data_IF_997774538475
#
_entry.id   IF_997774538475
#
_cell.length_a   1.000
_cell.length_b   1.000
_cell.length_c   1.000
_cell.angle_alpha   90.00
_cell.angle_beta   90.00
_cell.angle_gamma   90.00
#
_symmetry.space_group_name_H-M   'P 1'
#
loop_
_entity.id
_entity.type
_entity.pdbx_description
1 polymer ?
#
# COMPACT_ATOMS: atom_id res chain seq x y z
N UNK A 1 -33.53 52.79 -2.90
CA UNK A 1 -32.92 52.84 -1.66
C UNK A 1 -31.46 51.91 -1.97
N UNK A 2 -30.69 52.27 -2.81
CA UNK A 2 -29.63 52.70 -2.34
C UNK A 2 -28.31 51.42 -2.02
N UNK A 3 -27.53 51.26 -2.91
CA UNK A 3 -25.92 50.96 -2.65
C UNK A 3 -25.42 52.10 -2.02
N UNK A 4 -24.01 51.83 -1.21
CA UNK A 4 -22.85 51.22 -1.93
C UNK A 4 -21.63 50.41 -1.28
N UNK A 5 -20.63 50.10 -1.79
CA UNK A 5 -19.62 49.70 -2.11
C UNK A 5 -18.44 49.99 -0.80
N UNK A 6 -17.69 49.04 -0.18
CA UNK A 6 -16.62 48.88 1.03
C UNK A 6 -15.31 48.72 0.20
N UNK A 7 -14.93 49.41 0.08
CA UNK A 7 -13.16 49.19 -0.96
C UNK A 7 -12.41 49.94 0.31
N UNK A 8 -11.52 49.28 0.76
CA UNK A 8 -10.40 49.40 1.84
C UNK A 8 -8.79 49.38 0.84
N UNK A 9 -8.29 50.53 0.69
CA UNK A 9 -7.13 50.52 0.04
C UNK A 9 -5.98 51.07 1.20
N UNK A 10 -4.74 50.52 0.96
CA UNK A 10 -3.62 51.69 1.97
C UNK A 10 -3.67 50.64 3.05
N UNK A 11 -2.44 50.70 3.93
CA UNK A 11 -1.09 51.04 3.45
C UNK A 11 0.34 49.99 3.93
N UNK A 12 1.47 50.65 3.40
CA UNK A 12 2.52 50.05 3.76
C UNK A 12 3.23 50.73 4.79
N UNK A 13 4.17 49.72 5.30
CA UNK A 13 5.21 50.70 6.22
C UNK A 13 5.60 49.88 7.48
N UNK A 14 7.28 49.02 6.98
CA UNK A 14 8.12 49.31 7.74
C UNK A 14 8.71 47.88 9.00
N UNK A 15 9.05 47.33 9.32
CA UNK A 15 10.58 47.32 9.61
C UNK A 15 10.75 45.99 10.36
N UNK A 16 11.99 45.08 9.65
CA UNK A 16 13.32 44.72 10.43
C UNK A 16 13.55 43.43 9.47
N UNK A 17 14.26 43.18 9.15
CA UNK A 17 16.23 43.66 9.01
C UNK A 17 16.29 41.55 9.75
N UNK A 18 17.43 41.55 9.35
CA UNK A 18 18.10 40.67 9.16
C UNK A 18 17.89 39.10 8.15
N UNK A 19 19.20 38.65 8.06
CA UNK A 19 20.78 38.91 8.08
C UNK A 19 21.30 38.35 6.76
N UNK A 20 22.19 38.75 6.08
CA UNK A 20 23.06 38.84 5.07
C UNK A 20 23.56 37.64 4.26
N UNK A 21 23.04 37.34 2.49
CA UNK A 21 24.09 35.77 2.41
C UNK A 21 25.56 36.94 1.54
N UNK A 22 26.62 36.20 2.14
CA UNK A 22 28.09 36.56 1.89
C UNK A 22 28.09 36.57 0.53
N UNK A 23 28.93 37.96 0.05
CA UNK A 23 29.94 37.73 -1.64
C UNK A 23 31.02 37.94 -0.49
N UNK A 24 32.44 37.81 -1.65
CA UNK A 24 33.10 38.81 -2.02
C UNK A 24 33.54 38.73 -3.59
N UNK A 25 33.13 39.40 -4.18
CA UNK A 25 34.09 40.22 -4.57
C UNK A 25 35.60 40.03 -5.02
N UNK A 26 35.09 40.16 -6.66
CA UNK A 26 36.54 39.95 -7.46
C UNK A 26 37.41 41.34 -7.49
N UNK A 27 38.42 41.06 -7.37
CA UNK A 27 39.36 42.12 -8.09
C UNK A 27 39.33 42.18 -9.03
N UNK A 28 39.04 43.29 -10.22
CA UNK A 28 39.68 44.19 -11.04
C UNK A 28 40.79 43.58 -11.85
N UNK A 29 40.98 43.76 -13.01
CA UNK A 29 41.86 43.91 -14.08
C UNK A 29 43.48 45.20 -13.39
N UNK A 30 44.34 44.20 -13.47
CA UNK A 30 45.78 45.18 -13.80
C UNK A 30 46.18 44.66 -15.11
N UNK A 31 46.07 45.77 -16.28
CA UNK A 31 45.92 46.21 -17.54
C UNK A 31 47.59 45.92 -17.00
N UNK A 32 48.30 45.80 -18.44
CA UNK A 32 49.81 46.42 -19.46
C UNK A 32 51.05 46.20 -18.35
N UNK A 33 52.31 45.91 -19.19
CA UNK A 33 53.36 46.45 -19.86
C UNK A 33 53.42 47.46 -19.39
N UNK A 34 54.83 48.14 -18.30
CA UNK A 34 55.98 48.77 -18.81
C UNK A 34 57.14 48.73 -17.86
N UNK A 35 58.42 48.70 -18.61
CA UNK A 35 59.31 48.48 -18.04
C UNK A 35 60.00 49.65 -16.93
N UNK A 36 60.64 48.66 -15.74
CA UNK A 36 61.27 49.86 -15.02
C UNK A 36 63.13 49.04 -15.46
N UNK A 37 63.90 49.32 -16.18
CA UNK A 37 65.49 48.54 -16.16
C UNK A 37 66.38 49.27 -14.79
N UNK A 38 67.29 48.83 -14.32
CA UNK A 38 68.19 48.98 -13.36
C UNK A 38 67.73 48.90 -12.01
N UNK A 39 67.59 47.23 -11.51
CA UNK A 39 68.62 47.35 -9.82
C UNK A 39 69.42 46.02 -10.08
N UNK A 40 70.05 46.32 -11.41
CA UNK A 40 71.53 45.56 -10.65
C UNK A 40 72.15 46.28 -10.20
N UNK A 41 73.57 45.55 -9.36
CA UNK A 41 74.23 46.32 -8.46
C UNK A 41 73.96 47.10 -7.41
N UNK A 42 74.12 46.32 -6.76
CA UNK A 42 74.45 45.95 -5.05
C UNK A 42 73.98 45.08 -3.99
N UNK A 43 74.32 44.06 -4.91
CA UNK A 43 74.23 42.80 -4.00
C UNK A 43 75.23 41.97 -4.43
N UNK A 44 76.89 42.21 -4.36
CA UNK A 44 77.55 40.75 -5.04
C UNK A 44 78.35 41.16 -4.11
N UNK A 45 78.49 41.27 -2.34
CA UNK A 45 79.67 41.65 -1.91
C UNK A 45 79.45 41.42 -0.32
N UNK A 46 78.22 40.19 -0.35
CA UNK A 46 78.58 38.96 1.02
C UNK A 46 78.20 37.91 0.91
N UNK A 47 78.94 37.24 -0.14
CA UNK A 47 78.77 35.62 -0.02
C UNK A 47 80.63 35.67 0.47
N UNK A 48 80.18 35.48 2.18
CA UNK A 48 81.29 34.07 2.62
C UNK A 48 80.82 34.37 3.98
N UNK A 49 80.67 32.88 4.34
CA UNK A 49 80.66 32.88 6.07
C UNK A 49 79.05 32.61 6.56
N UNK A 50 78.36 31.79 5.84
CA UNK A 50 77.91 31.15 6.88
C UNK A 50 77.63 29.53 6.85
N UNK A 51 77.87 28.68 7.61
CA UNK A 51 77.91 26.98 7.32
C UNK A 51 76.35 26.90 7.87
N UNK A 52 76.13 26.21 6.84
CA UNK A 52 74.59 25.43 6.41
C UNK A 52 74.35 24.26 7.29
N UNK A 53 73.52 24.27 8.24
CA UNK A 53 73.18 23.21 9.41
C UNK A 53 73.48 21.94 7.91
N UNK A 54 73.41 20.93 8.67
CA UNK A 54 73.24 19.51 7.88
C UNK A 54 71.69 19.29 7.85
N UNK A 55 71.52 19.02 6.68
CA UNK A 55 69.58 18.71 5.83
C UNK A 55 68.57 18.20 7.31
N UNK A 56 68.01 18.80 7.54
CA UNK A 56 66.90 18.15 8.38
C UNK A 56 66.67 17.42 7.19
N UNK A 57 66.61 15.77 7.48
CA UNK A 57 65.39 14.60 6.93
C UNK A 57 64.42 14.99 6.88
N UNK A 58 63.80 15.39 5.92
CA UNK A 58 62.33 15.74 5.64
C UNK A 58 61.45 14.11 6.37
N UNK A 59 61.11 13.85 7.47
CA UNK A 59 60.16 12.88 7.93
C UNK A 59 59.15 13.08 6.82
N UNK A 60 59.14 12.33 5.93
CA UNK A 60 57.69 12.03 5.09
C UNK A 60 56.67 11.54 6.17
N UNK A 61 55.73 12.49 6.74
CA UNK A 61 54.29 12.22 6.85
C UNK A 61 53.80 11.13 6.39
N UNK A 62 54.03 9.41 6.50
CA UNK A 62 53.16 8.56 5.57
C UNK A 62 51.84 9.24 5.06
N UNK A 63 51.32 9.15 3.73
CA UNK A 63 50.30 9.83 3.58
C UNK A 63 49.02 9.06 4.04
N UNK A 64 47.86 10.00 4.18
CA UNK A 64 46.64 9.27 5.01
C UNK A 64 46.02 8.20 4.13
N UNK A 65 46.11 6.80 4.68
CA UNK A 65 45.68 5.89 4.13
C UNK A 65 44.23 6.11 3.78
N UNK A 66 43.74 5.35 2.35
CA UNK A 66 42.15 6.02 1.81
C UNK A 66 41.59 4.92 2.84
N UNK A 67 40.67 5.66 3.62
CA UNK A 67 39.32 4.31 4.17
C UNK A 67 38.79 4.52 2.98
N UNK A 68 38.70 2.81 2.81
CA UNK A 68 37.91 2.31 1.85
C UNK A 68 36.32 2.24 2.30
N UNK A 69 35.82 3.31 1.59
CA UNK A 69 34.50 3.34 2.20
C UNK A 69 33.82 2.00 1.25
N UNK A 70 34.05 1.19 1.55
CA UNK A 70 33.65 -0.14 0.87
C UNK A 70 31.65 0.46 0.58
N UNK A 71 31.75 0.17 -0.73
CA UNK A 71 30.61 1.15 -1.66
C UNK A 71 29.62 -0.14 -1.38
N UNK A 72 28.61 0.07 -0.07
CA UNK A 72 28.39 -1.40 0.35
C UNK A 72 27.53 -2.12 -1.01
N UNK A 73 27.31 -3.29 -0.73
CA UNK A 73 26.27 -4.19 -2.19
C UNK A 73 24.73 -3.19 -1.84
N UNK A 74 24.58 -2.61 -0.83
CA UNK A 74 23.44 -1.92 -0.31
C UNK A 74 23.10 -0.46 -1.70
N UNK A 75 24.20 -0.01 -1.92
CA UNK A 75 24.16 0.98 -2.91
C UNK A 75 23.55 0.50 -4.18
N UNK A 76 23.74 -0.09 -4.80
CA UNK A 76 23.55 -0.97 -6.24
C UNK A 76 22.26 -1.36 -6.14
N UNK A 77 22.13 -2.32 -5.34
CA UNK A 77 20.97 -3.36 -5.30
C UNK A 77 19.69 -2.95 -3.97
N UNK A 78 19.80 -1.89 -3.98
CA UNK A 78 18.61 -1.38 -3.19
C UNK A 78 17.48 -0.85 -3.92
N UNK A 79 17.75 -0.46 -5.43
CA UNK A 79 16.44 -0.17 -6.30
C UNK A 79 16.04 -1.56 -6.60
N UNK A 80 16.52 -2.55 -6.37
CA UNK A 80 15.87 -3.70 -6.50
C UNK A 80 15.49 -4.46 -5.65
N UNK A 81 15.71 -4.31 -4.60
CA UNK A 81 15.75 -5.01 -3.64
C UNK A 81 14.79 -4.67 -2.59
N UNK A 82 14.40 -3.08 -2.57
CA UNK A 82 13.28 -2.38 -2.52
C UNK A 82 11.93 -3.24 -2.79
N UNK A 83 11.75 -3.20 -4.01
CA UNK A 83 10.64 -3.66 -4.89
C UNK A 83 10.42 -5.26 -5.11
N UNK A 84 11.36 -5.63 -5.00
CA UNK A 84 11.14 -7.22 -4.30
C UNK A 84 10.79 -7.82 -3.10
N UNK A 85 11.63 -6.80 -1.81
CA UNK A 85 10.52 -6.87 -0.50
C UNK A 85 9.60 -6.77 -0.83
N UNK A 86 9.07 -5.48 -0.95
CA UNK A 86 7.62 -5.14 -1.50
C UNK A 86 6.77 -5.81 -1.92
N UNK A 87 7.35 -6.76 -3.04
CA UNK A 87 6.28 -7.45 -3.75
C UNK A 87 6.21 -9.06 -2.81
N UNK A 88 7.44 -9.16 -2.17
CA UNK A 88 7.19 -10.64 -0.93
C UNK A 88 6.61 -10.21 -0.11
N UNK A 89 6.50 -8.99 0.59
CA UNK A 89 5.49 -8.34 1.69
C UNK A 89 4.04 -8.55 1.17
N UNK A 90 4.00 -8.02 -0.41
CA UNK A 90 2.45 -7.80 -0.63
C UNK A 90 1.65 -9.40 -0.90
N UNK A 91 3.06 -10.21 -1.61
CA UNK A 91 2.34 -11.65 -1.53
C UNK A 91 1.87 -12.56 -0.60
N UNK A 92 2.83 -12.32 0.56
CA UNK A 92 2.88 -13.02 2.11
C UNK A 92 1.68 -11.86 2.35
N UNK A 93 1.05 -11.04 2.72
CA UNK A 93 -0.18 -10.34 2.94
C UNK A 93 -1.20 -10.69 2.29
N UNK A 94 -1.47 -10.92 0.83
CA UNK A 94 -2.06 -11.50 0.24
C UNK A 94 -2.48 -12.87 0.18
N UNK A 95 -1.39 -14.00 0.94
CA UNK A 95 -1.18 -14.89 0.97
C UNK A 95 -2.04 -15.52 2.48
N UNK A 96 -2.17 -14.28 3.16
CA UNK A 96 -2.37 -14.26 4.51
C UNK A 96 -3.81 -14.34 4.45
N UNK A 97 -4.26 -13.17 3.82
CA UNK A 97 -5.91 -13.15 3.97
C UNK A 97 -6.59 -13.45 2.95
N UNK A 98 -6.38 -14.36 2.22
CA UNK A 98 -6.73 -16.16 1.20
C UNK A 98 -6.26 -17.40 2.29
N UNK A 99 -5.68 -17.11 3.21
CA UNK A 99 -5.80 -18.07 4.06
C UNK A 99 -6.55 -18.01 4.72
N UNK A 100 -6.71 -16.75 5.69
CA UNK A 100 -8.09 -16.49 6.61
C UNK A 100 -9.42 -16.95 6.06
N UNK A 101 -9.32 -16.35 4.57
CA UNK A 101 -10.68 -16.24 4.15
C UNK A 101 -11.25 -17.41 3.85
N UNK A 102 -10.07 -18.44 3.48
CA UNK A 102 -10.42 -20.12 2.82
C UNK A 102 -10.68 -21.09 4.26
N UNK A 103 -10.26 -20.68 5.36
CA UNK A 103 -10.92 -21.04 6.17
C UNK A 103 -12.05 -20.55 7.40
N UNK A 104 -12.58 -19.65 6.90
CA UNK A 104 -13.65 -19.03 7.30
C UNK A 104 -14.73 -19.40 6.18
N UNK A 105 -14.24 -19.46 5.39
CA UNK A 105 -15.05 -20.39 3.96
C UNK A 105 -15.35 -21.39 3.94
N UNK A 106 -14.29 -22.55 4.12
CA UNK A 106 -14.62 -23.75 4.69
C UNK A 106 -14.89 -24.13 5.94
N UNK A 107 -14.85 -23.01 6.98
CA UNK A 107 -16.27 -23.73 8.22
C UNK A 107 -17.43 -23.04 7.84
N UNK A 108 -17.94 -22.33 6.93
CA UNK A 108 -19.27 -22.24 6.30
C UNK A 108 -19.68 -23.03 6.10
N UNK A 109 -19.21 -23.68 4.77
CA UNK A 109 -19.12 -24.65 3.67
C UNK A 109 -19.46 -25.93 4.55
N UNK A 110 -18.98 -26.31 5.25
CA UNK A 110 -18.66 -27.50 6.31
C UNK A 110 -20.34 -27.31 7.36
N UNK A 111 -20.92 -26.01 7.61
CA UNK A 111 -21.99 -26.28 8.61
C UNK A 111 -23.24 -26.96 7.81
N UNK A 112 -24.14 -27.69 8.70
CA UNK A 112 -25.18 -28.46 8.64
C UNK A 112 -25.87 -27.61 7.82
N UNK A 113 -26.04 -26.21 8.16
CA UNK A 113 -27.26 -25.19 7.64
C UNK A 113 -26.48 -24.95 6.22
N UNK A 114 -25.72 -24.89 5.90
CA UNK A 114 -25.04 -24.33 4.26
C UNK A 114 -25.58 -25.77 3.27
N UNK A 115 -25.58 -27.11 4.46
CA UNK A 115 -25.62 -28.12 3.30
C UNK A 115 -27.18 -28.23 3.48
N UNK A 116 -27.74 -28.10 4.65
CA UNK A 116 -29.59 -28.39 4.57
C UNK A 116 -30.37 -27.15 3.08
N UNK A 117 -29.46 -25.79 3.38
CA UNK A 117 -30.11 -24.66 2.17
C UNK A 117 -29.68 -25.30 0.66
N UNK A 118 -28.33 -25.76 0.45
CA UNK A 118 -28.15 -26.05 -0.70
C UNK A 118 -29.09 -27.45 -1.27
N UNK A 119 -29.06 -28.41 -0.44
CA UNK A 119 -29.90 -29.89 -0.62
C UNK A 119 -31.43 -29.46 -0.63
N UNK A 120 -31.91 -27.98 0.16
CA UNK A 120 -33.31 -27.67 -0.12
C UNK A 120 -33.29 -27.08 -1.63
N UNK A 121 -32.23 -26.09 -2.09
CA UNK A 121 -32.02 -25.57 -3.44
C UNK A 121 -31.78 -26.18 -4.83
N UNK A 122 -31.36 -27.66 -4.35
CA UNK A 122 -31.62 -28.33 -5.35
C UNK A 122 -32.38 -29.51 -5.60
N UNK A 123 -33.57 -29.87 -4.28
CA UNK A 123 -34.89 -30.21 -4.21
C UNK A 123 -35.91 -29.32 -5.25
N UNK A 124 -35.97 -28.03 -5.17
CA UNK A 124 -36.73 -27.10 -5.71
C UNK A 124 -37.10 -26.96 -6.88
N UNK A 125 -37.99 -27.79 -7.80
CA UNK A 125 -38.14 -27.80 -8.97
C UNK A 125 -38.16 -26.24 -9.47
N UNK A 126 -38.66 -25.10 -8.90
CA UNK A 126 -38.30 -23.52 -9.86
C UNK A 126 -37.06 -23.00 -9.91
N UNK A 127 -36.24 -23.18 -8.61
CA UNK A 127 -34.64 -23.08 -8.70
C UNK A 127 -34.07 -23.50 -10.01
N UNK A 128 -34.12 -25.03 -10.19
CA UNK A 128 -34.13 -25.67 -11.20
C UNK A 128 -34.33 -25.48 -12.75
N UNK A 129 -35.47 -24.91 -12.77
CA UNK A 129 -36.48 -23.96 -13.91
C UNK A 129 -35.55 -22.68 -14.25
N UNK A 130 -35.19 -21.76 -13.28
CA UNK A 130 -34.72 -20.41 -13.28
C UNK A 130 -33.51 -20.59 -13.54
N UNK A 131 -32.38 -21.29 -13.01
CA UNK A 131 -31.30 -21.04 -13.01
C UNK A 131 -30.61 -22.02 -14.42
N UNK A 132 -31.40 -23.33 -14.45
CA UNK A 132 -31.15 -24.39 -15.14
C UNK A 132 -30.11 -25.25 -14.23
N UNK A 133 -29.77 -26.84 -14.61
CA UNK A 133 -28.97 -27.63 -14.47
C UNK A 133 -27.94 -27.69 -15.16
N UNK A 134 -26.65 -28.15 -14.43
CA UNK A 134 -26.41 -28.48 -13.11
C UNK A 134 -25.95 -27.25 -12.29
N UNK A 135 -26.89 -27.29 -10.97
CA UNK A 135 -26.46 -25.51 -10.09
C UNK A 135 -25.27 -26.20 -9.66
N UNK A 136 -24.11 -25.05 -10.36
CA UNK A 136 -23.17 -25.02 -9.61
C UNK A 136 -22.89 -23.92 -7.84
N UNK A 137 -22.24 -24.37 -7.11
CA UNK A 137 -22.12 -23.19 -6.16
C UNK A 137 -20.50 -22.09 -6.68
N UNK A 138 -20.82 -20.84 -6.06
CA UNK A 138 -19.99 -20.01 -6.64
C UNK A 138 -19.20 -19.96 -5.27
N UNK A 139 -17.86 -19.69 -5.35
CA UNK A 139 -16.56 -20.41 -4.55
C UNK A 139 -16.85 -18.83 -3.70
N UNK A 140 -17.44 -17.51 -3.56
CA UNK A 140 -17.39 -16.74 -2.68
C UNK A 140 -18.80 -16.63 -1.90
N UNK A 141 -19.03 -17.38 -0.50
CA UNK A 141 -20.33 -17.44 0.41
C UNK A 141 -20.11 -15.96 0.94
N UNK A 142 -20.94 -15.31 1.14
CA UNK A 142 -20.97 -13.98 2.12
C UNK A 142 -21.82 -14.50 3.22
N UNK A 143 -21.33 -14.10 4.22
CA UNK A 143 -22.39 -14.16 5.54
C UNK A 143 -21.71 -14.42 6.53
N UNK A 144 -22.52 -14.57 7.81
CA UNK A 144 -21.92 -14.86 9.00
C UNK A 144 -22.38 -16.26 9.75
N UNK A 145 -21.87 -16.63 10.74
CA UNK A 145 -22.65 -18.10 10.91
C UNK A 145 -22.11 -18.03 12.82
N UNK A 146 -22.72 -17.42 13.33
CA UNK A 146 -22.34 -17.20 14.76
C UNK A 146 -23.02 -18.51 15.53
N UNK A 147 -22.34 -19.41 16.11
CA UNK A 147 -23.31 -21.04 17.00
C UNK A 147 -22.44 -20.49 18.44
N UNK A 148 -23.24 -20.46 19.44
CA UNK A 148 -23.33 -20.70 20.75
C UNK A 148 -23.63 -21.99 21.50
N UNK A 149 -23.06 -22.56 21.14
CA UNK A 149 -23.44 -24.30 21.54
C UNK A 149 -25.03 -24.73 21.62
N UNK A 150 -25.78 -24.48 22.41
CA UNK A 150 -26.96 -25.27 21.52
C UNK A 150 -27.96 -24.25 20.70
N UNK A 151 -27.56 -22.87 20.85
CA UNK A 151 -28.16 -21.92 20.03
C UNK A 151 -27.38 -21.43 18.63
N UNK A 152 -27.62 -20.72 18.10
CA UNK A 152 -26.98 -20.38 17.02
C UNK A 152 -27.23 -19.54 16.18
N UNK A 153 -27.33 -18.69 14.95
CA UNK A 153 -28.11 -17.67 14.11
C UNK A 153 -26.90 -17.99 12.52
N UNK A 154 -27.36 -18.22 11.71
CA UNK A 154 -26.54 -18.48 10.20
C UNK A 154 -27.38 -17.05 9.41
N UNK A 155 -26.59 -16.55 9.02
CA UNK A 155 -26.94 -15.39 7.72
C UNK A 155 -26.19 -15.80 6.47
N UNK A 156 -26.71 -16.22 5.80
CA UNK A 156 -25.20 -16.92 4.56
C UNK A 156 -26.12 -15.95 3.21
N UNK A 157 -25.11 -15.82 1.75
CA UNK A 157 -25.63 -15.13 0.52
C UNK A 157 -24.57 -16.35 -0.46
N UNK A 158 -25.53 -17.02 -0.92
CA UNK A 158 -24.49 -18.00 -1.29
C UNK A 158 -24.67 -17.63 -2.82
N UNK A 159 -24.00 -17.63 -4.37
CA UNK A 159 -23.97 -17.83 -4.89
C UNK A 159 -24.28 -18.52 -5.88
N UNK A 160 -24.78 -18.50 -6.76
CA UNK A 160 -25.14 -19.99 -7.26
C UNK A 160 -25.62 -20.08 -8.80
N UNK A 161 -24.73 -20.51 -9.77
CA UNK A 161 -24.79 -20.52 -11.92
C UNK A 161 -25.50 -21.79 -11.96
N UNK A 162 -25.97 -21.69 -12.71
CA UNK A 162 -26.75 -22.55 -13.80
C UNK A 162 -26.66 -22.19 -15.05
N UNK A 163 -26.83 -23.29 -16.24
CA UNK A 163 -26.62 -23.20 -17.31
C UNK A 163 -27.66 -22.38 -17.99
N UNK A 164 -28.77 -22.50 -17.62
CA UNK A 164 -29.66 -20.76 -18.17
C UNK A 164 -29.16 -19.39 -17.37
N UNK A 165 -28.66 -19.29 -16.52
CA UNK A 165 -28.49 -18.13 -15.45
C UNK A 165 -27.41 -18.46 -14.25
N UNK A 166 -27.55 -17.33 -13.37
CA UNK A 166 -26.69 -16.95 -12.55
C UNK A 166 -27.78 -16.08 -11.37
N UNK A 167 -27.38 -16.24 -9.91
CA UNK A 167 -28.22 -15.89 -9.16
C UNK A 167 -27.68 -16.11 -7.67
N UNK A 168 -28.43 -15.05 -6.81
CA UNK A 168 -27.90 -15.36 -5.24
C UNK A 168 -28.63 -16.09 -4.37
N UNK A 169 -28.55 -17.17 -3.61
CA UNK A 169 -29.58 -17.82 -2.47
C UNK A 169 -29.40 -17.17 -1.01
N UNK A 170 -30.38 -16.35 -0.69
CA UNK A 170 -30.21 -15.63 0.70
C UNK A 170 -30.83 -16.71 1.77
N UNK A 171 -30.14 -17.13 2.63
CA UNK A 171 -30.44 -18.04 3.92
C UNK A 171 -30.57 -17.13 5.18
N UNK A 172 -31.48 -17.26 6.14
CA UNK A 172 -31.25 -17.07 7.55
C UNK A 172 -32.27 -18.31 8.20
N UNK A 173 -30.97 -18.93 9.00
CA UNK A 173 -31.86 -19.89 9.88
C UNK A 173 -31.09 -19.72 11.48
N UNK A 174 -31.90 -20.15 12.18
CA UNK A 174 -31.57 -20.11 13.66
C UNK A 174 -31.24 -21.42 14.48
N UNK A 175 -30.19 -21.56 14.93
CA UNK A 175 -30.72 -23.13 15.62
C UNK A 175 -31.08 -23.14 17.44
N UNK A 176 -31.78 -23.62 17.62
CA UNK A 176 -32.60 -24.01 18.68
C UNK A 176 -32.47 -25.22 19.17
N UNK A 177 -31.91 -25.71 20.14
CA UNK A 177 -32.23 -27.23 20.77
C UNK A 177 -31.26 -27.84 19.93
N UNK A 178 -29.99 -27.60 19.48
CA UNK A 178 -29.10 -28.28 18.57
C UNK A 178 -30.19 -28.83 17.10
N UNK A 179 -31.04 -28.08 17.03
CA UNK A 179 -32.09 -28.25 15.35
C UNK A 179 -31.66 -27.03 14.91
N UNK A 180 -31.53 -26.52 13.59
CA UNK A 180 -31.74 -25.83 12.62
C UNK A 180 -32.67 -25.40 11.91
N UNK A 181 -33.35 -24.14 12.39
CA UNK A 181 -34.71 -23.67 11.66
C UNK A 181 -34.33 -22.70 10.24
N UNK A 182 -35.16 -22.65 9.36
CA UNK A 182 -35.18 -21.42 7.91
C UNK A 182 -36.06 -20.74 8.45
N UNK A 183 -35.83 -19.26 8.55
CA UNK A 183 -36.53 -18.12 8.41
C UNK A 183 -36.89 -17.66 6.82
N UNK A 184 -35.48 -17.64 6.58
CA UNK A 184 -35.47 -16.92 5.01
C UNK A 184 -34.73 -18.12 4.18
N UNK A 185 -35.58 -18.36 3.27
CA UNK A 185 -34.73 -18.96 2.05
C UNK A 185 -35.19 -18.66 0.58
N UNK A 186 -34.88 -17.89 0.57
CA UNK A 186 -35.06 -16.80 -1.16
C UNK A 186 -34.01 -17.05 -2.12
N UNK A 187 -34.05 -17.42 -3.38
CA UNK A 187 -33.40 -17.01 -4.55
C UNK A 187 -33.21 -16.05 -5.23
N UNK A 188 -32.92 -15.07 -5.21
CA UNK A 188 -33.00 -14.19 -6.50
C UNK A 188 -31.70 -14.31 -7.67
N UNK A 189 -32.28 -14.23 -9.01
CA UNK A 189 -32.32 -14.32 -10.15
C UNK A 189 -31.22 -12.73 -10.31
N UNK A 190 -30.26 -13.23 -11.15
CA UNK A 190 -29.46 -11.98 -11.39
C UNK A 190 -29.82 -11.19 -12.74
N UNK A 191 -30.63 -12.11 -13.35
CA UNK A 191 -31.19 -11.46 -14.96
C UNK A 191 -32.25 -10.67 -14.61
N UNK A 192 -33.43 -10.54 -13.85
CA UNK A 192 -34.17 -10.04 -14.08
C UNK A 192 -34.51 -9.53 -12.51
N UNK A 193 -34.00 -9.89 -11.26
CA UNK A 193 -34.11 -9.50 -10.02
C UNK A 193 -35.37 -10.52 -9.20
N UNK A 194 -35.77 -11.63 -9.93
CA UNK A 194 -36.80 -12.13 -9.52
C UNK A 194 -36.20 -13.01 -8.25
N UNK A 195 -37.49 -12.80 -7.39
CA UNK A 195 -37.43 -13.57 -5.82
C UNK A 195 -37.44 -15.24 -5.88
N UNK A 196 -37.51 -16.02 -5.60
CA UNK A 196 -38.37 -17.34 -5.49
C UNK A 196 -38.36 -17.68 -4.48
N UNK A 197 -39.35 -17.77 -3.45
CA UNK A 197 -39.15 -18.59 -2.10
C UNK A 197 -39.16 -20.16 -2.07
N UNK A 198 -38.18 -20.72 -1.59
CA UNK A 198 -38.30 -22.28 -1.43
C UNK A 198 -38.56 -22.54 -0.11
N UNK A 199 -38.59 -21.70 1.03
CA UNK A 199 -39.30 -22.51 2.09
C UNK A 199 -40.38 -23.24 2.01
N UNK A 200 -41.82 -21.97 1.45
CA UNK A 200 -42.82 -23.55 1.24
C UNK A 200 -42.88 -24.33 0.47
N UNK A 201 -41.87 -24.45 -0.43
CA UNK A 201 -41.86 -25.19 -1.62
C UNK A 201 -41.64 -26.64 -0.52
N UNK A 202 -40.57 -26.10 0.40
CA UNK A 202 -39.82 -27.43 1.20
C UNK A 202 -41.14 -28.22 2.02
N UNK A 203 -41.85 -26.99 1.94
CA UNK A 203 -43.09 -27.81 3.02
C UNK A 203 -44.02 -28.35 1.91
N UNK A 204 -44.66 -29.18 1.94
CA UNK A 204 -45.32 -29.93 0.87
C UNK A 204 -46.95 -29.38 1.91
N UNK A 205 -48.01 -28.86 1.02
CA UNK A 205 -49.50 -28.34 1.46
C UNK A 205 -49.45 -29.49 2.62
N UNK A 206 -49.74 -29.11 4.13
CA UNK A 206 -50.60 -29.84 5.21
C UNK A 206 -52.44 -29.90 5.07
#
# INVERSE_FOLDING_TARGET
>A
MSTPLGRHRGNAGRRWRGFCPNRPCRPTCCRSRRRRPNCRQRIRDNLRLFPFPPGRHMAATPPPMPIARNGGWWQRHWRWAVPALAALGLGLFAAFLLLILSAIFGMMKSSDAYRQAMSRLHASPAATAALGAPLREGWLTLGNIEVNGPSGEASLQIPVSGSLGEGDLYVEAEKAAGAWTFHTLVLQLDADGRRIDLLEEAQPAR
#
